data_IF_460551476372
#
_entry.id   IF_460551476372
#
_cell.length_a   1.000
_cell.length_b   1.000
_cell.length_c   1.000
_cell.angle_alpha   90.00
_cell.angle_beta   90.00
_cell.angle_gamma   90.00
#
_symmetry.space_group_name_H-M   'P 1'
#
loop_
_entity.id
_entity.type
_entity.pdbx_description
1 polymer ?
#
# COMPACT_ATOMS: atom_id res chain seq x y z
N UNK A 1 9.93 9.49 -26.58
CA UNK A 1 10.28 8.10 -26.63
C UNK A 1 9.86 7.22 -27.43
N UNK A 2 10.45 6.04 -27.80
CA UNK A 2 10.50 5.66 -28.71
C UNK A 2 8.93 4.84 -28.77
N UNK A 3 8.22 5.08 -29.91
CA UNK A 3 6.43 4.33 -29.90
C UNK A 3 6.69 2.58 -29.65
N UNK A 4 6.06 1.97 -28.56
CA UNK A 4 5.57 0.62 -28.21
C UNK A 4 5.56 -0.08 -29.37
N UNK A 5 6.26 -0.92 -29.97
CA UNK A 5 5.41 -1.66 -30.98
C UNK A 5 5.39 -2.96 -29.54
N UNK A 6 3.97 -3.40 -29.49
CA UNK A 6 3.52 -4.59 -28.89
C UNK A 6 3.96 -5.76 -29.32
N UNK A 7 4.44 -6.09 -30.82
CA UNK A 7 4.24 -7.11 -31.28
C UNK A 7 5.73 -7.73 -30.89
N UNK A 8 6.78 -6.53 -31.14
CA UNK A 8 8.25 -6.68 -30.81
C UNK A 8 8.61 -7.21 -29.34
N UNK A 9 7.66 -5.88 -28.45
CA UNK A 9 7.68 -6.52 -27.42
C UNK A 9 7.38 -7.62 -26.88
N UNK A 10 6.40 -8.47 -27.13
CA UNK A 10 6.10 -9.63 -26.52
C UNK A 10 6.61 -10.67 -26.85
N UNK A 11 7.28 -10.49 -28.44
CA UNK A 11 8.29 -11.55 -28.80
C UNK A 11 9.63 -11.12 -27.91
N UNK A 12 9.72 -10.35 -27.16
CA UNK A 12 10.82 -10.75 -26.80
C UNK A 12 10.83 -11.25 -24.98
N UNK A 13 9.57 -10.54 -24.50
CA UNK A 13 9.32 -11.34 -23.62
C UNK A 13 8.58 -12.20 -23.96
N UNK A 14 8.35 -13.39 -25.23
CA UNK A 14 8.43 -14.86 -24.76
C UNK A 14 9.82 -15.37 -24.88
N UNK A 15 10.67 -14.48 -25.86
CA UNK A 15 11.95 -15.05 -25.41
C UNK A 15 12.71 -14.83 -24.29
N UNK A 16 12.27 -14.10 -23.41
CA UNK A 16 13.05 -13.71 -22.03
C UNK A 16 12.55 -15.23 -21.06
N UNK A 17 11.12 -15.47 -21.43
CA UNK A 17 10.30 -16.94 -20.48
C UNK A 17 11.38 -18.17 -20.67
N UNK A 18 12.56 -18.25 -21.44
CA UNK A 18 13.03 -19.51 -21.73
C UNK A 18 14.49 -19.19 -20.49
N UNK A 19 14.27 -18.29 -20.07
CA UNK A 19 15.09 -17.54 -18.60
C UNK A 19 14.17 -17.96 -17.51
N UNK A 20 12.86 -18.67 -17.50
CA UNK A 20 12.29 -18.61 -16.36
C UNK A 20 12.65 -19.64 -15.24
N UNK A 21 13.56 -20.15 -15.60
CA UNK A 21 14.36 -21.31 -14.21
C UNK A 21 15.71 -20.42 -13.64
N UNK A 22 15.70 -19.39 -14.05
CA UNK A 22 17.28 -18.84 -14.02
C UNK A 22 16.87 -17.29 -13.37
N UNK A 23 16.07 -16.79 -12.29
CA UNK A 23 16.10 -15.47 -11.83
C UNK A 23 16.54 -14.39 -11.80
N UNK A 24 17.71 -14.99 -12.07
CA UNK A 24 19.03 -13.33 -12.17
C UNK A 24 19.15 -13.23 -13.62
N UNK A 25 18.90 -14.07 -14.26
CA UNK A 25 19.32 -14.13 -15.77
C UNK A 25 17.77 -13.45 -16.20
N UNK A 26 16.93 -13.91 -16.26
CA UNK A 26 15.29 -13.12 -16.33
C UNK A 26 15.28 -11.48 -15.76
N UNK A 27 15.70 -11.50 -14.40
CA UNK A 27 15.70 -9.98 -14.13
C UNK A 27 16.20 -9.57 -14.32
N UNK A 28 17.56 -9.56 -15.04
CA UNK A 28 18.71 -8.62 -16.13
C UNK A 28 18.18 -8.69 -17.42
N UNK A 29 17.60 -9.48 -18.03
CA UNK A 29 16.83 -9.46 -18.87
C UNK A 29 15.80 -8.74 -19.21
N UNK A 30 14.76 -8.56 -18.26
CA UNK A 30 14.05 -8.02 -18.04
C UNK A 30 13.94 -6.45 -18.04
N UNK A 31 15.33 -5.85 -16.72
CA UNK A 31 16.29 -5.11 -16.80
C UNK A 31 16.36 -3.91 -17.87
N UNK A 32 17.10 -4.95 -18.96
CA UNK A 32 17.77 -4.27 -20.26
C UNK A 32 16.19 -3.76 -21.33
N UNK A 33 15.37 -4.71 -21.15
CA UNK A 33 14.32 -4.39 -22.02
C UNK A 33 13.23 -3.29 -21.09
N UNK A 34 13.32 -2.58 -19.69
CA UNK A 34 13.01 -1.69 -19.22
C UNK A 34 13.75 -0.36 -19.89
N UNK A 35 15.10 -0.67 -19.72
CA UNK A 35 16.15 0.48 -19.61
C UNK A 35 16.38 0.88 -21.34
N UNK A 36 15.64 0.29 -22.29
CA UNK A 36 15.73 0.07 -23.31
C UNK A 36 14.19 1.30 -23.70
N UNK A 37 13.18 0.96 -22.94
CA UNK A 37 12.24 2.14 -22.77
C UNK A 37 11.71 2.86 -22.31
N UNK A 38 13.27 3.36 -21.38
CA UNK A 38 13.38 4.02 -20.56
C UNK A 38 13.10 5.81 -21.14
N UNK A 39 12.35 6.75 -20.12
CA UNK A 39 12.37 8.37 -20.72
C UNK A 39 13.52 8.99 -20.10
N UNK A 40 14.39 9.26 -20.48
CA UNK A 40 15.42 10.00 -19.98
C UNK A 40 15.21 11.47 -19.69
N UNK A 41 14.21 11.59 -20.71
CA UNK A 41 14.69 13.37 -20.88
C UNK A 41 13.74 14.14 -19.37
N UNK A 42 12.82 13.08 -18.85
CA UNK A 42 12.78 13.60 -17.10
C UNK A 42 13.42 13.42 -16.62
N UNK A 43 14.43 14.21 -15.13
CA UNK A 43 15.01 13.64 -14.41
C UNK A 43 14.41 12.85 -13.36
N UNK A 44 15.45 11.85 -12.66
CA UNK A 44 15.19 10.82 -11.82
C UNK A 44 14.59 12.23 -10.75
N UNK A 45 13.14 11.65 -9.99
CA UNK A 45 12.29 12.12 -9.03
C UNK A 45 10.98 12.69 -9.41
N UNK A 46 10.84 13.52 -10.84
CA UNK A 46 9.85 14.05 -11.27
C UNK A 46 9.21 13.19 -11.27
N UNK A 47 8.51 11.97 -11.05
CA UNK A 47 7.27 11.31 -11.39
C UNK A 47 6.10 12.03 -10.57
N UNK A 48 4.76 12.09 -11.92
CA UNK A 48 3.62 12.64 -11.40
C UNK A 48 3.38 12.45 -9.75
N UNK A 49 3.60 11.58 -9.31
CA UNK A 49 3.28 10.94 -7.75
C UNK A 49 4.25 11.52 -6.98
N UNK A 50 5.55 11.98 -6.95
CA UNK A 50 6.47 12.13 -5.67
C UNK A 50 7.47 11.77 -6.11
N UNK A 51 8.74 12.39 -5.51
CA UNK A 51 10.02 11.90 -5.44
C UNK A 51 10.74 10.70 -5.01
N UNK A 52 11.18 9.98 -5.73
CA UNK A 52 11.61 8.89 -5.06
C UNK A 52 12.73 9.25 -5.18
N UNK A 53 13.51 8.77 -4.26
CA UNK A 53 15.12 8.60 -3.72
C UNK A 53 15.55 7.79 -4.71
N UNK A 54 15.31 6.43 -4.97
CA UNK A 54 15.46 5.49 -6.06
C UNK A 54 15.14 5.99 -7.49
N UNK A 55 16.57 4.98 -8.54
CA UNK A 55 16.14 5.41 -9.77
C UNK A 55 14.81 4.77 -10.13
N UNK A 56 14.32 5.33 -11.46
CA UNK A 56 13.34 5.25 -12.00
C UNK A 56 13.37 5.25 -13.69
N UNK A 57 12.77 4.50 -14.12
CA UNK A 57 12.96 4.00 -15.53
C UNK A 57 11.76 5.58 -16.76
N UNK A 58 11.17 5.50 -15.83
CA UNK A 58 9.88 6.20 -16.17
C UNK A 58 9.18 5.38 -17.95
N UNK A 59 8.79 4.11 -17.59
CA UNK A 59 8.70 3.63 -18.60
C UNK A 59 7.33 3.48 -18.22
N UNK A 60 6.77 3.10 -19.43
CA UNK A 60 4.87 3.50 -19.98
C UNK A 60 4.40 2.65 -19.21
N UNK A 61 3.58 2.28 -18.26
CA UNK A 61 2.33 1.50 -17.72
C UNK A 61 1.96 0.32 -18.23
N UNK A 62 1.88 0.43 -20.12
CA UNK A 62 1.79 -0.44 -20.64
C UNK A 62 2.97 -1.78 -20.57
N UNK A 63 4.06 -1.32 -20.37
CA UNK A 63 5.26 -2.43 -20.37
C UNK A 63 5.04 -3.03 -19.69
N UNK A 64 5.01 -2.50 -18.08
CA UNK A 64 4.58 -3.37 -16.65
C UNK A 64 3.20 -4.36 -16.86
N UNK A 65 1.81 -4.12 -17.58
CA UNK A 65 0.99 -4.26 -17.33
C UNK A 65 1.23 -5.53 -18.28
N UNK A 66 2.05 -5.26 -19.60
CA UNK A 66 2.26 -6.91 -20.49
C UNK A 66 3.04 -8.21 -19.79
N UNK A 67 4.29 -7.76 -19.03
CA UNK A 67 4.84 -8.15 -18.65
C UNK A 67 3.89 -9.38 -17.15
N UNK A 68 2.89 -8.75 -16.39
CA UNK A 68 2.22 -9.25 -15.42
C UNK A 68 1.17 -9.74 -16.05
N UNK A 69 0.69 -9.36 -17.51
CA UNK A 69 -0.17 -10.78 -17.66
C UNK A 69 0.76 -12.07 -18.08
N UNK A 70 2.07 -11.59 -19.01
CA UNK A 70 2.83 -12.98 -19.12
C UNK A 70 3.31 -13.96 -18.17
N UNK A 71 3.10 -13.55 -17.12
CA UNK A 71 3.63 -14.13 -15.75
C UNK A 71 2.54 -14.56 -14.87
N UNK A 72 1.37 -14.10 -14.55
CA UNK A 72 0.53 -14.13 -13.94
C UNK A 72 -0.17 -15.70 -14.52
N UNK A 73 0.07 -16.34 -15.14
CA UNK A 73 -0.06 -17.92 -15.44
C UNK A 73 0.76 -18.67 -14.25
N UNK A 74 2.28 -18.34 -14.13
CA UNK A 74 3.28 -18.87 -13.81
C UNK A 74 3.04 -18.32 -11.78
N UNK A 75 2.61 -17.16 -11.69
CA UNK A 75 1.61 -16.58 -10.18
C UNK A 75 1.00 -18.22 -9.19
N UNK A 76 -0.32 -18.37 -10.28
CA UNK A 76 -1.45 -19.01 -10.43
C UNK A 76 -0.66 -20.67 -10.28
N UNK A 77 -0.28 -20.96 -11.53
CA UNK A 77 0.07 -22.54 -11.55
C UNK A 77 1.32 -23.14 -11.05
N UNK A 78 2.30 -22.17 -10.67
CA UNK A 78 3.55 -22.47 -10.48
C UNK A 78 4.62 -21.51 -9.64
N UNK A 79 3.65 -21.28 -8.47
CA UNK A 79 4.41 -20.19 -7.42
C UNK A 79 5.62 -19.96 -7.28
N UNK A 80 6.45 -21.56 -7.18
CA UNK A 80 7.72 -21.69 -6.44
C UNK A 80 8.83 -21.44 -7.52
N UNK A 81 8.36 -21.21 -9.07
CA UNK A 81 9.09 -20.67 -9.89
C UNK A 81 9.55 -19.21 -10.08
N UNK A 82 7.93 -18.99 -9.50
CA UNK A 82 7.75 -17.02 -9.85
C UNK A 82 8.63 -16.43 -8.45
N UNK A 83 8.58 -17.60 -7.17
CA UNK A 83 8.62 -16.54 -6.35
C UNK A 83 10.42 -16.02 -6.38
N UNK A 84 11.35 -16.90 -6.32
CA UNK A 84 12.18 -16.35 -6.68
C UNK A 84 13.40 -14.96 -7.75
N UNK A 85 12.00 -15.22 -8.60
CA UNK A 85 12.08 -13.93 -9.53
C UNK A 85 11.42 -12.72 -8.93
N UNK A 86 10.38 -12.73 -8.04
CA UNK A 86 9.71 -12.07 -7.79
C UNK A 86 10.53 -11.19 -6.50
N UNK A 87 11.58 -12.17 -6.10
CA UNK A 87 12.65 -11.81 -4.96
C UNK A 87 13.93 -10.95 -5.58
N UNK A 88 14.44 -11.12 -6.59
CA UNK A 88 15.34 -10.83 -7.75
C UNK A 88 15.09 -9.39 -7.88
N UNK A 89 13.49 -9.23 -8.02
CA UNK A 89 13.22 -8.15 -8.83
C UNK A 89 13.25 -7.06 -7.52
N UNK A 90 12.20 -7.58 -6.45
CA UNK A 90 12.25 -6.58 -5.39
C UNK A 90 13.83 -5.87 -4.75
N UNK A 91 14.94 -7.12 -4.89
CA UNK A 91 16.51 -6.64 -4.76
C UNK A 91 17.13 -5.68 -5.80
N UNK A 92 16.30 -5.17 -6.93
CA UNK A 92 16.66 -4.33 -7.77
C UNK A 92 16.68 -2.87 -7.32
N UNK A 93 17.46 -1.58 -8.02
CA UNK A 93 17.84 -0.53 -7.32
C UNK A 93 16.20 0.68 -7.79
N UNK A 94 15.42 -0.04 -9.19
CA UNK A 94 14.70 0.81 -9.74
C UNK A 94 12.71 0.67 -9.33
N UNK A 95 12.17 1.58 -8.98
CA UNK A 95 11.27 1.21 -8.84
C UNK A 95 10.53 0.28 -8.98
N UNK A 96 10.34 0.80 -11.02
CA UNK A 96 9.53 0.20 -11.36
C UNK A 96 9.22 -1.64 -11.37
N UNK A 97 10.47 -1.64 -11.11
CA UNK A 97 11.15 -3.35 -10.48
C UNK A 97 10.38 -4.12 -9.60
N UNK A 98 10.46 -2.75 -8.37
CA UNK A 98 10.16 -3.50 -7.23
C UNK A 98 9.27 -3.38 -7.06
N UNK A 99 7.93 -2.13 -7.53
CA UNK A 99 6.80 -2.43 -7.90
C UNK A 99 5.91 -3.53 -8.78
N UNK A 100 6.85 -3.96 -9.49
CA UNK A 100 6.37 -5.03 -10.79
C UNK A 100 6.70 -6.19 -9.71
N UNK A 101 7.57 -6.08 -8.98
CA UNK A 101 7.67 -7.89 -7.71
C UNK A 101 6.64 -7.41 -7.44
N UNK A 102 5.84 -6.09 -6.65
CA UNK A 102 4.75 -6.07 -5.57
C UNK A 102 3.14 -6.42 -6.32
N UNK A 103 3.09 -5.75 -7.44
CA UNK A 103 1.91 -6.28 -8.45
C UNK A 103 2.20 -8.05 -8.72
N UNK A 104 3.29 -8.95 -9.33
CA UNK A 104 3.27 -10.32 -9.12
C UNK A 104 3.19 -11.04 -7.35
N UNK A 105 3.54 -10.20 -6.42
CA UNK A 105 3.67 -10.69 -4.97
C UNK A 105 1.92 -10.96 -5.13
N UNK A 106 0.76 -9.89 -5.49
CA UNK A 106 -0.12 -9.93 -4.98
C UNK A 106 -1.47 -10.17 -6.32
N UNK A 107 -0.53 -11.65 -6.92
CA UNK A 107 -1.55 -12.16 -7.97
C UNK A 107 -1.39 -13.97 -7.54
N UNK A 108 -0.46 -13.95 -6.42
CA UNK A 108 -0.42 -15.15 -5.54
C UNK A 108 -1.39 -15.97 -5.35
N UNK A 109 -2.20 -17.03 -5.12
CA UNK A 109 -2.94 -17.94 -4.81
C UNK A 109 -2.77 -17.49 -3.20
N UNK A 110 -4.00 -17.20 -2.22
CA UNK A 110 -4.14 -17.77 -0.95
C UNK A 110 -3.53 -19.16 -0.43
N UNK A 111 -2.93 -20.07 -1.26
CA UNK A 111 -2.39 -21.05 -0.97
C UNK A 111 -0.66 -20.52 -0.29
N UNK A 112 -0.43 -19.34 -0.58
CA UNK A 112 1.12 -18.67 -0.58
C UNK A 112 1.40 -17.63 0.34
N UNK A 113 -0.40 -17.62 1.08
CA UNK A 113 -0.30 -16.56 2.21
C UNK A 113 0.57 -16.32 3.12
N UNK A 114 1.26 -17.20 3.83
CA UNK A 114 2.55 -16.99 4.64
C UNK A 114 3.51 -16.55 4.17
N UNK A 115 3.90 -16.68 2.65
CA UNK A 115 5.06 -16.49 1.63
C UNK A 115 4.87 -14.86 1.79
N UNK A 116 3.61 -14.35 0.99
CA UNK A 116 3.49 -12.69 0.62
C UNK A 116 3.48 -12.21 2.32
N UNK A 117 2.74 -12.59 3.35
CA UNK A 117 2.75 -11.72 4.30
C UNK A 117 4.19 -11.79 4.46
N UNK A 118 4.78 -12.74 4.23
CA UNK A 118 6.58 -12.36 5.19
C UNK A 118 6.91 -11.54 4.46
N UNK A 119 7.08 -11.72 3.27
CA UNK A 119 7.76 -10.26 2.03
C UNK A 119 7.25 -8.99 1.77
N UNK A 120 5.93 -8.48 2.44
CA UNK A 120 5.51 -7.63 2.84
C UNK A 120 6.05 -6.91 4.30
N UNK A 121 6.42 -7.69 4.94
CA UNK A 121 7.13 -7.30 6.23
C UNK A 121 8.55 -7.29 6.05
N UNK A 122 9.22 -8.23 5.84
CA UNK A 122 10.65 -7.80 5.49
C UNK A 122 10.87 -6.86 4.07
N UNK A 123 10.30 -6.88 3.29
CA UNK A 123 10.60 -5.55 2.23
C UNK A 123 10.08 -4.07 2.90
N UNK A 124 9.10 -4.10 3.62
CA UNK A 124 8.99 -2.82 4.22
C UNK A 124 9.64 -2.09 5.55
N UNK A 125 10.44 -3.71 5.90
CA UNK A 125 11.63 -3.19 7.21
C UNK A 125 12.72 -2.72 6.86
N UNK A 126 13.19 -3.35 4.93
CA UNK A 126 14.45 -2.89 4.40
C UNK A 126 14.75 -1.35 3.72
N UNK A 127 12.40 -1.47 3.09
CA UNK A 127 12.48 -0.10 1.77
C UNK A 127 12.88 0.91 2.82
N UNK A 128 13.78 1.52 2.28
CA UNK A 128 14.14 3.19 2.50
C UNK A 128 13.49 4.68 2.50
N UNK A 129 12.67 3.88 1.03
CA UNK A 129 11.81 4.51 0.25
C UNK A 129 10.68 4.85 0.80
N UNK A 130 10.22 6.07 1.47
CA UNK A 130 8.72 5.93 1.96
C UNK A 130 7.43 5.94 0.84
N UNK A 131 7.79 6.46 -0.77
CA UNK A 131 6.90 6.22 -1.72
C UNK A 131 6.85 4.71 -2.35
N UNK A 132 7.33 4.14 -1.89
CA UNK A 132 7.36 2.43 -2.55
C UNK A 132 6.14 1.52 -1.23
N UNK A 133 6.05 2.11 -0.01
CA UNK A 133 5.75 1.81 0.66
C UNK A 133 3.88 1.68 0.90
N UNK A 134 3.62 2.95 0.18
CA UNK A 134 1.80 2.87 -0.38
C UNK A 134 1.87 1.79 -1.65
N UNK A 135 2.87 1.72 -2.01
CA UNK A 135 2.23 0.71 -3.85
C UNK A 135 2.77 -0.88 -3.38
N UNK A 136 3.46 -0.76 -2.32
CA UNK A 136 3.79 -2.18 -2.03
C UNK A 136 2.39 -2.91 -0.82
N UNK A 137 1.58 -1.96 -0.04
CA UNK A 137 0.10 -2.44 0.80
C UNK A 137 -0.85 -2.50 -0.91
N UNK A 138 -0.88 -1.82 -1.72
CA UNK A 138 -1.69 -1.47 -2.64
C UNK A 138 -1.80 -2.88 -3.61
N UNK A 139 -0.43 -2.89 -4.05
CA UNK A 139 -0.60 -4.34 -4.99
C UNK A 139 -0.21 -5.88 -4.01
N UNK A 140 0.90 -5.71 -3.38
CA UNK A 140 0.93 -7.24 -2.95
C UNK A 140 0.08 -8.01 -1.85
N UNK A 141 -0.69 -7.26 -1.58
CA UNK A 141 -2.02 -7.75 -0.34
C UNK A 141 -2.96 -7.72 -1.13
N UNK A 142 -3.09 -7.65 -2.51
CA UNK A 142 -4.21 -7.63 -3.48
C UNK A 142 -5.29 -9.46 -3.38
N UNK A 143 -4.78 -10.15 -3.49
CA UNK A 143 -5.54 -11.73 -3.57
C UNK A 143 -6.02 -11.98 -1.99
N UNK A 144 -5.21 -11.75 -0.91
CA UNK A 144 -5.64 -11.48 0.52
C UNK A 144 -6.92 -10.82 0.92
N UNK A 145 -6.97 -9.29 0.65
CA UNK A 145 -7.69 -8.69 0.65
C UNK A 145 -8.95 -8.98 -0.37
N UNK A 146 -8.80 -9.81 -1.30
CA UNK A 146 -10.24 -9.47 -2.45
C UNK A 146 -10.92 -11.26 -1.42
N UNK A 147 -9.98 -12.06 -1.35
CA UNK A 147 -10.09 -13.49 -0.94
C UNK A 147 -10.93 -13.39 0.57
N UNK A 148 -9.96 -12.95 1.31
CA UNK A 148 -10.26 -13.25 3.06
C UNK A 148 -9.59 -11.83 3.41
N UNK A 149 -10.89 -10.82 3.65
CA UNK A 149 -10.23 -9.56 3.89
C UNK A 149 -9.81 -9.33 5.54
N UNK A 150 -10.74 -10.03 6.27
CA UNK A 150 -11.04 -10.04 7.74
C UNK A 150 -9.43 -11.30 8.31
N UNK A 151 -8.79 -11.94 7.63
CA UNK A 151 -7.67 -12.57 7.55
C UNK A 151 -6.68 -11.58 7.39
N UNK A 152 -6.88 -10.36 6.50
CA UNK A 152 -5.54 -9.35 6.48
C UNK A 152 -5.87 -8.47 7.69
N UNK A 153 -6.74 -8.28 8.32
CA UNK A 153 -7.22 -7.31 8.92
C UNK A 153 -6.57 -7.89 10.42
N UNK A 154 -6.59 -9.13 10.18
CA UNK A 154 -6.08 -9.91 11.29
C UNK A 154 -4.69 -9.92 11.50
N UNK A 155 -3.66 -9.93 10.67
CA UNK A 155 -2.46 -9.98 9.88
C UNK A 155 -2.15 -8.29 10.62
N UNK A 156 -2.84 -7.45 10.00
CA UNK A 156 -3.23 -5.51 10.42
C UNK A 156 -2.70 -6.01 12.35
N UNK A 157 -3.86 -6.46 12.74
CA UNK A 157 -3.88 -6.39 14.48
C UNK A 157 -2.58 -7.48 14.93
N UNK A 158 -2.08 -8.00 14.35
CA UNK A 158 -0.94 -8.91 15.09
C UNK A 158 0.26 -8.12 14.60
N UNK A 159 -0.03 -7.52 13.33
CA UNK A 159 1.83 -6.05 13.70
C UNK A 159 1.34 -5.02 14.53
N UNK A 160 0.02 -4.72 14.65
CA UNK A 160 -0.20 -3.43 15.49
C UNK A 160 0.19 -4.00 17.27
N UNK A 161 0.04 -5.04 17.51
CA UNK A 161 -0.05 -5.77 18.96
C UNK A 161 2.00 -6.05 18.85
N UNK A 162 2.32 -5.93 18.00
CA UNK A 162 3.51 -6.42 18.33
C UNK A 162 4.69 -5.03 18.44
N UNK A 163 5.56 -5.43 19.53
CA UNK A 163 6.31 -4.40 20.06
C UNK A 163 7.82 -3.45 19.42
N UNK A 164 6.98 -3.61 18.17
CA UNK A 164 8.00 -2.80 16.59
C UNK A 164 7.23 -1.85 16.40
N UNK A 165 7.68 -0.63 16.15
CA UNK A 165 6.82 0.91 16.16
C UNK A 165 6.44 1.05 14.61
N UNK A 166 7.71 0.08 14.11
CA UNK A 166 7.69 -0.01 12.58
C UNK A 166 6.39 -0.72 11.95
N UNK A 167 6.12 -1.60 13.01
CA UNK A 167 4.96 -2.29 12.48
C UNK A 167 3.79 -2.23 12.44
N UNK A 168 3.59 -1.36 13.62
CA UNK A 168 2.10 -0.41 14.02
C UNK A 168 1.77 0.64 12.83
N UNK A 169 3.24 1.41 12.42
CA UNK A 169 2.88 2.35 11.06
C UNK A 169 2.42 1.38 9.93
N UNK A 170 3.01 0.29 9.52
CA UNK A 170 2.54 -0.69 8.49
C UNK A 170 1.26 -1.51 8.52
N UNK A 171 0.88 -1.93 9.66
CA UNK A 171 -0.58 -1.74 10.17
C UNK A 171 -1.55 -0.74 10.02
N UNK A 172 -1.27 0.23 10.45
CA UNK A 172 -2.36 1.31 10.02
C UNK A 172 -2.14 1.86 8.49
N UNK A 173 -0.99 1.70 7.70
CA UNK A 173 -1.01 2.29 6.19
C UNK A 173 -1.91 0.76 5.60
N UNK A 174 -1.56 -0.69 5.93
CA UNK A 174 -2.26 -1.35 5.46
C UNK A 174 -3.74 -1.49 5.42
N UNK A 175 -4.47 -0.25 5.84
CA UNK A 175 -5.96 -0.44 5.96
C UNK A 175 -5.90 0.08 4.78
N UNK A 176 -4.99 1.22 4.51
CA UNK A 176 -5.92 2.21 3.25
C UNK A 176 -6.64 1.39 2.34
N UNK A 177 -5.85 0.24 1.53
CA UNK A 177 -6.21 -0.16 0.20
C UNK A 177 -7.91 -1.08 0.51
N UNK A 178 -7.89 -1.43 1.79
CA UNK A 178 -9.04 -2.02 2.27
C UNK A 178 -10.41 -0.75 2.16
N UNK A 179 -9.53 0.70 2.30
CA UNK A 179 -10.33 1.54 2.87
C UNK A 179 -11.34 2.14 1.14
N UNK A 180 -9.83 2.10 0.32
CA UNK A 180 -9.83 2.94 -1.19
C UNK A 180 -10.85 1.30 -2.06
N UNK A 181 -11.09 0.23 -1.57
CA UNK A 181 -11.68 -0.58 -2.21
C UNK A 181 -13.10 -0.67 -1.85
N UNK A 182 -13.79 -0.06 -2.72
CA UNK A 182 -15.29 0.40 -3.06
C UNK A 182 -16.33 -1.18 -2.65
N UNK A 183 -15.80 -2.42 -3.44
CA UNK A 183 -15.88 -3.68 -3.16
C UNK A 183 -15.95 -3.92 -1.63
N UNK A 184 -15.21 -3.50 -1.02
CA UNK A 184 -15.23 -3.99 0.63
C UNK A 184 -15.93 -2.96 1.46
N UNK A 185 -17.23 -3.75 2.04
CA UNK A 185 -18.37 -2.66 2.51
C UNK A 185 -18.21 -2.96 4.06
N UNK A 186 -17.23 -3.76 4.84
CA UNK A 186 -17.19 -3.86 5.86
C UNK A 186 -16.27 -2.63 7.06
N UNK A 187 -16.47 -1.08 6.55
CA UNK A 187 -15.83 -0.26 6.98
C UNK A 187 -16.14 -0.16 8.53
N UNK A 188 -17.37 -0.74 9.70
CA UNK A 188 -16.84 -0.76 10.96
C UNK A 188 -15.59 -1.66 11.53
N UNK A 189 -15.19 -2.54 10.63
CA UNK A 189 -14.05 -3.44 11.34
C UNK A 189 -12.52 -2.74 11.36
N UNK A 190 -12.81 -1.76 10.06
CA UNK A 190 -12.03 -0.52 10.32
C UNK A 190 -11.59 0.43 10.92
N UNK A 191 -13.15 1.10 11.76
CA UNK A 191 -12.86 1.78 12.88
C UNK A 191 -12.86 1.02 13.71
N UNK A 192 -13.28 -0.18 14.22
CA UNK A 192 -12.90 -1.14 15.73
C UNK A 192 -11.09 -1.00 15.81
N UNK A 193 -10.60 -1.42 14.52
CA UNK A 193 -9.43 -1.40 14.09
C UNK A 193 -8.36 -0.07 14.92
N UNK A 194 -9.21 0.81 14.30
CA UNK A 194 -8.38 2.03 14.63
C UNK A 194 -8.63 3.25 15.85
N UNK A 195 -9.86 2.68 16.95
CA UNK A 195 -10.34 3.11 17.63
C UNK A 195 -9.58 2.94 18.98
N UNK A 196 -8.68 2.29 18.98
CA UNK A 196 -7.81 2.21 20.14
C UNK A 196 -6.21 3.18 19.92
N UNK A 197 -6.31 3.63 18.83
CA UNK A 197 -4.84 4.40 18.59
C UNK A 197 -5.27 5.44 17.90
N UNK A 198 -6.52 5.84 17.69
CA UNK A 198 -7.53 7.41 18.18
C UNK A 198 -7.44 7.71 19.75
N UNK A 199 -7.70 6.66 20.31
CA UNK A 199 -7.84 7.24 21.80
C UNK A 199 -6.80 7.55 22.48
N UNK A 200 -5.34 7.05 22.36
CA UNK A 200 -4.37 6.89 22.77
C UNK A 200 -3.02 7.22 20.87
N UNK A 201 -3.42 8.53 20.97
CA UNK A 201 -2.31 8.69 19.63
C UNK A 201 -1.23 8.89 19.96
N UNK A 202 -0.01 7.70 19.72
CA UNK A 202 1.47 7.84 20.08
C UNK A 202 1.46 8.86 18.74
N UNK A 203 2.84 9.17 19.27
CA UNK A 203 3.44 10.82 18.70
C UNK A 203 3.76 10.29 17.22
N UNK A 204 4.61 8.95 16.95
CA UNK A 204 5.50 8.56 15.90
C UNK A 204 4.51 7.57 14.62
N UNK A 205 2.54 7.66 15.04
CA UNK A 205 1.70 6.62 14.18
C UNK A 205 0.55 8.15 14.01
N UNK A 206 1.11 9.22 14.21
CA UNK A 206 -0.09 10.32 13.69
C UNK A 206 -0.57 10.39 12.44
N UNK A 207 0.73 10.34 12.01
CA UNK A 207 1.11 10.78 10.58
C UNK A 207 0.04 9.94 9.60
N UNK A 208 -0.05 8.48 9.93
CA UNK A 208 -0.04 7.80 9.54
C UNK A 208 -1.95 7.19 9.50
N UNK A 209 -2.08 7.36 11.05
CA UNK A 209 -3.67 7.77 11.21
C UNK A 209 -4.46 8.47 10.71
N UNK A 210 -3.73 10.14 10.40
CA UNK A 210 -4.47 11.50 9.72
C UNK A 210 -4.68 10.59 8.36
N UNK A 211 -3.72 10.34 7.50
CA UNK A 211 -3.74 9.73 5.99
C UNK A 211 -5.34 8.37 5.84
N UNK A 212 -5.45 7.67 7.07
CA UNK A 212 -6.84 6.88 7.39
C UNK A 212 -7.78 7.26 7.60
N UNK A 213 -7.91 8.64 8.67
CA UNK A 213 -8.67 9.21 8.86
C UNK A 213 -9.50 10.21 7.39
N UNK A 214 -8.29 10.81 6.54
CA UNK A 214 -8.42 11.20 5.25
C UNK A 214 -8.85 10.48 4.28
N UNK A 215 -8.57 9.15 4.26
CA UNK A 215 -9.32 8.12 3.26
C UNK A 215 -10.33 7.57 3.51
N UNK A 216 -10.97 7.58 4.93
CA UNK A 216 -11.87 7.06 5.53
C UNK A 216 -13.29 8.52 4.99
N UNK A 217 -12.91 9.79 5.71
CA UNK A 217 -13.57 10.99 5.16
C UNK A 217 -14.01 10.96 3.07
N UNK A 218 -12.91 10.57 2.33
CA UNK A 218 -13.21 10.70 1.24
C UNK A 218 -14.18 8.89 0.82
N UNK A 219 -13.65 8.45 0.97
CA UNK A 219 -14.90 6.72 1.31
C UNK A 219 -16.25 6.84 1.90
N UNK A 220 -16.63 7.66 3.07
CA UNK A 220 -17.58 8.55 3.84
C UNK A 220 -17.65 9.12 4.95
N UNK A 221 -17.69 10.14 4.45
CA UNK A 221 -17.46 11.63 4.96
C UNK A 221 -18.51 11.21 6.54
N UNK A 222 -19.42 11.05 6.63
CA UNK A 222 -21.06 11.25 7.60
C UNK A 222 -20.30 9.87 8.85
N UNK A 223 -19.94 8.86 7.91
CA UNK A 223 -19.87 7.58 8.86
C UNK A 223 -18.23 7.80 9.85
N UNK A 224 -17.34 8.52 9.02
CA UNK A 224 -16.33 9.01 9.50
C UNK A 224 -16.32 10.01 10.63
N UNK A 225 -17.13 11.08 10.32
CA UNK A 225 -17.47 12.19 11.83
C UNK A 225 -18.41 11.23 12.68
N UNK A 226 -19.38 10.80 12.60
CA UNK A 226 -20.42 9.59 13.74
C UNK A 226 -19.18 8.88 14.19
N UNK A 227 -18.09 7.80 13.76
CA UNK A 227 -17.19 7.23 14.07
C UNK A 227 -16.16 8.55 15.18
N UNK A 228 -15.79 9.47 14.65
CA UNK A 228 -14.78 10.14 15.10
C UNK A 228 -15.63 10.79 16.90
N UNK A 229 -17.15 11.10 16.37
CA UNK A 229 -17.82 11.58 17.71
C UNK A 229 -17.82 10.09 19.02
N UNK A 230 -18.20 9.34 18.71
CA UNK A 230 -18.02 8.13 19.02
C UNK A 230 -16.83 8.06 20.31
N UNK A 231 -15.60 7.74 19.58
CA UNK A 231 -14.70 8.19 19.92
C UNK A 231 -13.64 8.80 21.11
N UNK A 232 -14.65 10.16 20.64
CA UNK A 232 -14.27 11.53 21.39
C UNK A 232 -15.54 11.23 22.85
N UNK A 233 -16.38 10.06 22.58
CA UNK A 233 -17.27 10.13 23.89
C UNK A 233 -16.49 9.03 24.55
N UNK A 234 -15.60 8.69 24.54
CA UNK A 234 -14.70 7.70 25.35
C UNK A 234 -13.57 7.65 26.18
N UNK A 235 -13.39 9.27 25.72
CA UNK A 235 -11.61 9.66 26.19
C UNK A 235 -11.66 11.01 26.29
N UNK A 236 -10.91 11.56 27.23
CA UNK A 236 -10.78 12.96 27.13
C UNK A 236 -9.37 13.31 27.33
N UNK A 237 -8.63 12.15 26.73
CA UNK A 237 -6.98 12.15 26.56
C UNK A 237 -6.38 13.60 25.58
N UNK A 238 -5.60 14.25 26.06
CA UNK A 238 -4.97 15.45 25.89
C UNK A 238 -4.40 15.06 24.64
N UNK A 239 -3.90 14.00 24.17
CA UNK A 239 -3.08 13.87 23.13
C UNK A 239 -3.99 13.51 21.46
N UNK A 240 -5.51 13.04 21.93
CA UNK A 240 -6.67 12.23 20.82
C UNK A 240 -7.07 14.35 20.69
N UNK A 241 -7.35 15.01 21.56
CA UNK A 241 -7.56 16.37 21.27
C UNK A 241 -6.97 17.30 20.52
N UNK A 242 -5.20 16.46 20.23
CA UNK A 242 -4.55 17.28 19.40
C UNK A 242 -4.61 16.97 18.18
N UNK A 243 -4.55 15.43 18.39
CA UNK A 243 -4.82 15.04 16.86
C UNK A 243 -5.72 15.10 16.41
N UNK A 244 -7.28 15.28 16.87
CA UNK A 244 -8.38 15.17 16.69
C UNK A 244 -8.34 17.01 15.77
N UNK A 245 -8.13 17.64 16.48
CA UNK A 245 -8.10 19.28 15.67
C UNK A 245 -7.17 19.24 14.32
N UNK A 246 -6.64 18.33 14.15
CA UNK A 246 -5.62 18.29 12.94
C UNK A 246 -6.76 17.22 11.52
N UNK A 247 -7.32 16.51 12.64
CA UNK A 247 -8.11 15.69 11.69
C UNK A 247 -9.24 16.28 11.30
N UNK A 248 -9.73 17.63 12.00
CA UNK A 248 -11.04 17.66 11.35
C UNK A 248 -10.78 18.64 10.56
N UNK A 249 -9.67 19.22 10.07
CA UNK A 249 -9.57 20.15 8.21
C UNK A 249 -9.60 19.41 7.32
N UNK A 250 -9.71 18.14 8.00
CA UNK A 250 -9.98 17.22 6.51
C UNK A 250 -11.28 16.91 6.09
N UNK A 251 -12.23 17.84 7.02
CA UNK A 251 -13.74 17.12 6.76
C UNK A 251 -14.48 18.37 5.88
N UNK A 252 -15.93 18.76 5.37
CA UNK A 252 -16.35 19.78 5.10
C UNK A 252 -17.18 20.35 5.94
N UNK A 253 -17.01 21.72 5.43
CA UNK A 253 -17.06 23.08 6.48
C UNK A 253 -18.19 22.83 7.67
N UNK A 254 -19.51 22.27 7.28
CA UNK A 254 -20.84 21.48 8.18
C UNK A 254 -20.13 20.34 9.45
N UNK A 255 -19.41 19.89 8.52
CA UNK A 255 -19.17 18.27 9.45
C UNK A 255 -17.48 18.71 10.19
N UNK A 256 -16.90 20.03 10.21
CA UNK A 256 -15.78 20.50 10.45
C UNK A 256 -16.57 21.21 12.30
N UNK A 257 -17.59 21.92 11.78
CA UNK A 257 -18.12 22.72 12.84
C UNK A 257 -18.90 21.53 13.96
N UNK A 258 -19.72 20.71 13.09
CA UNK A 258 -20.16 19.81 14.24
C UNK A 258 -18.88 19.09 15.08
N UNK A 259 -17.91 18.73 14.38
CA UNK A 259 -16.80 18.14 15.22
C UNK A 259 -16.05 19.37 16.48
N UNK A 260 -16.12 20.19 15.99
CA UNK A 260 -15.34 21.11 17.09
C UNK A 260 -16.43 21.43 17.79
N UNK A 261 -17.99 21.55 18.00
CA UNK A 261 -19.14 21.58 18.50
C UNK A 261 -19.05 21.03 19.67
N UNK A 262 -18.86 19.35 19.23
CA UNK A 262 -18.60 18.38 20.02
C UNK A 262 -17.27 18.71 20.70
N UNK A 263 -16.63 18.93 20.65
CA UNK A 263 -15.16 19.15 21.56
C UNK A 263 -15.25 20.20 22.37
N UNK A 264 -16.09 21.40 22.43
CA UNK A 264 -16.34 22.47 22.91
C UNK A 264 -17.05 21.70 23.89
N UNK A 265 -18.16 21.28 23.68
CA UNK A 265 -19.56 20.70 24.93
C UNK A 265 -18.45 20.01 25.89
N UNK A 266 -16.97 19.03 25.26
CA UNK A 266 -16.60 18.20 26.43
C UNK A 266 -15.76 19.16 27.21
N UNK A 267 -15.02 20.17 26.54
CA UNK A 267 -13.93 21.05 27.56
C UNK A 267 -14.70 21.96 28.69
N UNK A 268 -16.44 21.85 28.90
CA UNK A 268 -16.70 22.22 29.95
C UNK A 268 -16.72 21.30 31.37
N UNK A 269 -16.10 21.13 32.13
CA UNK A 269 -16.05 20.61 33.28
C UNK A 269 -17.56 20.48 33.71
N UNK A 270 -18.29 19.16 34.20
CA UNK A 270 -19.89 19.13 34.60
C UNK A 270 -19.48 19.68 35.81
#
# INVERSE_FOLDING_TARGET
>A
MPAINLTRLRVRFKLLLVQINDPAGFTNGLREIYSFHADLTHPAGNSPSGVFTLPVFNTPLLLTSEVVKLLNPYCIEDPQVILPIIDCLWGEPEVELKELAAQLLGKLPMAQFSEVVSRIRSWSMDENDAELLPALHQHASTAIRRESPDLWLDVLNSWNSADEAWLAKLAIDGTIPLIDDHTYNNLPAIFTFISPLILNPEPQNQYELLKVIEHLARRSEVETVFFLKQVMSLSTAPGMGRFLRRAIDLFSPPLQESLRSEMRKRRVPQ
#
